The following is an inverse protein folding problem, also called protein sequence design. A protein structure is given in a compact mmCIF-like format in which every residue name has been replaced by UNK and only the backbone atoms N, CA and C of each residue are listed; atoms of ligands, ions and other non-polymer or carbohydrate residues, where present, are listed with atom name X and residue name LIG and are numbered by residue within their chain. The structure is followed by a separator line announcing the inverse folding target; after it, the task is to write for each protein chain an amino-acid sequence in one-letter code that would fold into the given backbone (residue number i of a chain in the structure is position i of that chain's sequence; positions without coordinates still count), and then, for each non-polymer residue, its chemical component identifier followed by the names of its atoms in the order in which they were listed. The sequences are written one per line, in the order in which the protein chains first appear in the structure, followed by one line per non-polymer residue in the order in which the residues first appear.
data_IF_264337956845
#
_entry.id   IF_264337956845
#
_cell.length_a   1.000
_cell.length_b   1.000
_cell.length_c   1.000
_cell.angle_alpha   90.00
_cell.angle_beta   90.00
_cell.angle_gamma   90.00
#
_symmetry.space_group_name_H-M   'P 1'
#
loop_
_entity.id
_entity.type
_entity.pdbx_description
1 polymer ?
#
# COMPACT_ATOMS: atom_id res chain seq x y z
N UNK A 1 22.66 8.05 19.67
CA UNK A 1 23.50 7.47 18.00
C UNK A 1 24.74 7.48 18.02
N UNK A 2 25.47 8.44 18.35
CA UNK A 2 26.77 8.64 18.50
C UNK A 2 27.48 7.71 19.44
N UNK A 3 27.17 7.22 20.71
CA UNK A 3 27.33 6.87 21.68
C UNK A 3 27.44 5.00 21.33
N UNK A 4 26.91 4.43 20.57
CA UNK A 4 26.81 3.37 19.71
C UNK A 4 27.51 2.95 18.95
N UNK A 5 27.89 3.81 17.83
CA UNK A 5 28.95 3.91 16.88
C UNK A 5 30.68 3.92 18.18
N UNK A 6 30.43 4.64 19.12
CA UNK A 6 32.01 4.46 19.48
C UNK A 6 32.08 3.09 20.39
N UNK A 7 30.70 2.70 20.84
CA UNK A 7 31.10 0.97 21.03
C UNK A 7 31.22 0.24 20.41
N UNK A 8 30.34 0.09 19.22
CA UNK A 8 30.21 -0.63 18.17
C UNK A 8 31.00 -0.10 16.77
N UNK A 9 32.28 0.02 16.16
CA UNK A 9 32.55 0.51 15.30
C UNK A 9 32.42 -0.41 13.87
N UNK A 10 32.11 -1.32 14.26
CA UNK A 10 31.34 -2.38 12.91
C UNK A 10 30.08 -2.34 13.08
N UNK A 11 29.53 -1.94 11.99
CA UNK A 11 28.21 -2.15 11.35
C UNK A 11 27.16 -3.29 11.76
N UNK A 12 27.95 -4.69 11.12
CA UNK A 12 26.98 -5.84 11.94
C UNK A 12 26.46 -6.06 13.26
N UNK A 13 28.10 -5.58 14.35
CA UNK A 13 27.34 -5.83 15.74
C UNK A 13 26.44 -4.75 16.27
N UNK A 14 26.67 -3.38 15.69
CA UNK A 14 26.29 -2.26 15.97
C UNK A 14 24.51 -2.74 15.79
N UNK A 15 24.63 -3.26 14.54
CA UNK A 15 22.78 -3.88 14.08
C UNK A 15 22.28 -4.91 14.91
N UNK A 16 23.30 -5.62 15.53
CA UNK A 16 22.51 -6.46 16.20
C UNK A 16 22.37 -6.47 17.53
N UNK A 17 23.34 -5.37 18.11
CA UNK A 17 22.77 -4.49 19.60
C UNK A 17 21.63 -3.97 19.53
N UNK A 18 21.12 -3.13 18.59
CA UNK A 18 20.02 -2.43 17.96
C UNK A 18 18.72 -3.36 17.93
N UNK A 19 18.90 -4.71 17.17
CA UNK A 19 17.86 -5.56 17.13
C UNK A 19 17.99 -6.02 18.42
N UNK A 20 18.47 -6.52 19.40
CA UNK A 20 18.53 -6.71 20.66
C UNK A 20 17.39 -5.81 21.41
N UNK A 21 17.65 -4.76 21.37
CA UNK A 21 17.36 -3.44 21.94
C UNK A 21 15.73 -3.29 21.34
N UNK A 22 15.70 -2.87 19.84
CA UNK A 22 14.12 -3.19 19.39
C UNK A 22 13.70 -4.04 20.11
N UNK A 23 13.93 -5.31 19.85
CA UNK A 23 13.05 -6.63 20.49
C UNK A 23 12.39 -6.06 22.00
N UNK A 24 13.68 -6.06 22.70
CA UNK A 24 13.12 -5.69 23.98
C UNK A 24 12.34 -4.64 24.49
N UNK A 25 12.22 -3.40 23.28
CA UNK A 25 11.38 -2.23 23.71
C UNK A 25 9.79 -3.07 23.44
N UNK A 26 10.27 -3.64 22.22
CA UNK A 26 8.81 -4.26 21.56
C UNK A 26 8.30 -5.31 22.86
N UNK A 27 8.68 -5.92 23.30
CA UNK A 27 8.25 -6.58 24.09
C UNK A 27 7.92 -6.24 25.68
N UNK A 28 8.42 -5.18 25.90
CA UNK A 28 8.04 -4.25 27.04
C UNK A 28 6.94 -3.42 26.90
N UNK A 29 6.34 -2.85 25.30
CA UNK A 29 5.58 -2.01 25.05
C UNK A 29 4.61 -2.81 24.17
N UNK A 30 4.16 -3.91 23.69
CA UNK A 30 3.38 -4.37 22.84
C UNK A 30 2.09 -3.61 22.38
N UNK A 31 1.49 -3.23 23.88
CA UNK A 31 0.13 -2.52 23.30
C UNK A 31 0.40 -1.09 22.69
N UNK A 32 1.45 -0.25 22.71
CA UNK A 32 1.99 0.79 21.76
C UNK A 32 2.63 0.35 20.53
N UNK A 33 3.37 -0.72 20.39
CA UNK A 33 3.58 -1.39 19.56
C UNK A 33 2.54 -1.27 18.25
N UNK A 34 1.35 -2.19 18.97
CA UNK A 34 0.48 -2.75 17.89
C UNK A 34 -0.84 -1.47 17.21
N UNK A 35 -0.76 -0.14 18.72
CA UNK A 35 -1.18 0.66 18.40
C UNK A 35 -0.37 1.44 17.43
N UNK A 36 0.46 1.74 17.32
CA UNK A 36 1.60 2.62 16.50
C UNK A 36 1.96 1.39 14.78
N UNK A 37 1.63 0.11 14.80
CA UNK A 37 1.82 -0.69 13.72
C UNK A 37 -0.11 -0.38 13.04
N UNK A 38 -1.03 -0.73 13.88
CA UNK A 38 -2.20 -0.52 13.14
C UNK A 38 -2.51 1.09 12.35
N UNK A 39 -2.77 2.20 13.39
CA UNK A 39 -2.85 3.31 13.67
C UNK A 39 -2.26 4.18 12.76
N UNK A 40 -0.99 3.68 12.47
CA UNK A 40 -0.29 4.54 11.73
C UNK A 40 0.33 4.36 10.67
N UNK A 41 1.31 2.91 11.24
CA UNK A 41 2.26 2.11 9.91
C UNK A 41 1.12 1.75 8.62
N UNK A 42 0.45 1.24 9.39
CA UNK A 42 -0.89 0.15 8.32
C UNK A 42 -1.65 0.90 7.63
N UNK A 43 -2.03 2.11 8.09
CA UNK A 43 -2.91 3.18 7.30
C UNK A 43 -1.87 3.90 6.32
N UNK A 44 -0.84 4.22 6.49
CA UNK A 44 -0.01 4.75 5.89
C UNK A 44 0.20 3.97 4.71
N UNK A 45 0.46 2.64 4.73
CA UNK A 45 0.29 2.43 3.39
C UNK A 45 -0.71 2.37 2.69
N UNK A 46 -1.92 2.83 3.04
CA UNK A 46 -3.30 2.86 2.15
C UNK A 46 -3.31 4.61 1.59
N UNK A 47 -2.16 5.63 2.00
CA UNK A 47 -2.44 6.48 1.34
C UNK A 47 -1.77 6.52 0.13
N UNK A 48 -2.56 7.68 -0.31
CA UNK A 48 -1.75 7.83 -2.09
C UNK A 48 -0.78 9.24 -1.62
N UNK A 49 0.27 8.81 -1.54
CA UNK A 49 1.62 9.90 -1.77
C UNK A 49 1.85 10.71 -3.42
N UNK A 50 1.98 11.46 -3.50
CA UNK A 50 2.43 11.83 -4.65
C UNK A 50 3.65 12.88 -4.75
N UNK A 51 4.96 12.03 -4.93
CA UNK A 51 6.63 12.42 -4.65
C UNK A 51 7.02 13.32 -6.03
N UNK A 52 6.27 14.13 -6.95
CA UNK A 52 6.81 14.94 -7.69
C UNK A 52 6.32 16.28 -7.71
N UNK A 53 7.58 17.01 -7.48
CA UNK A 53 7.20 18.63 -7.52
C UNK A 53 7.34 19.32 -8.97
N UNK A 54 5.78 19.42 -9.77
CA UNK A 54 5.97 19.44 -10.46
C UNK A 54 5.72 21.34 -10.94
N UNK A 55 6.60 22.03 -9.71
CA UNK A 55 6.77 23.12 -10.20
C UNK A 55 7.67 23.45 -9.74
N UNK A 56 8.61 22.50 -10.46
CA UNK A 56 10.38 22.55 -11.11
C UNK A 56 10.29 22.45 -12.41
N UNK A 57 9.53 22.76 -13.41
CA UNK A 57 9.71 23.24 -14.84
C UNK A 57 9.81 24.29 -15.13
N UNK A 58 10.14 24.56 -16.11
CA UNK A 58 10.76 25.98 -16.62
C UNK A 58 9.70 26.59 -17.37
N UNK A 59 8.95 26.09 -17.60
CA UNK A 59 7.52 26.45 -18.09
C UNK A 59 5.79 26.56 -17.17
N UNK A 60 5.49 28.10 -17.23
CA UNK A 60 4.59 27.93 -15.82
C UNK A 60 3.10 27.00 -16.30
N UNK A 61 2.73 27.41 -17.59
CA UNK A 61 1.50 26.62 -17.72
C UNK A 61 1.94 24.90 -18.19
N UNK A 62 2.91 24.34 -17.93
CA UNK A 62 3.33 22.87 -18.37
C UNK A 62 3.10 22.66 -16.32
N UNK A 63 3.93 23.27 -16.01
CA UNK A 63 3.00 23.10 -14.38
C UNK A 63 2.15 22.55 -13.83
N UNK A 64 1.11 24.27 -14.21
CA UNK A 64 -0.75 23.50 -14.23
C UNK A 64 -1.02 22.59 -14.70
N UNK A 65 -0.44 22.25 -15.90
CA UNK A 65 -1.06 20.88 -16.40
C UNK A 65 -0.95 19.36 -16.09
N UNK A 66 0.94 19.56 -15.57
CA UNK A 66 0.80 18.70 -14.76
C UNK A 66 0.16 18.12 -13.24
N UNK A 67 0.56 19.40 -13.16
CA UNK A 67 -0.47 19.77 -10.97
C UNK A 67 -1.87 19.34 -11.26
N UNK A 68 -2.83 19.42 -12.99
CA UNK A 68 -4.06 18.93 -12.80
C UNK A 68 -3.99 17.48 -13.05
N UNK A 69 -3.18 16.90 -13.49
CA UNK A 69 -2.99 15.20 -14.44
C UNK A 69 -2.52 14.72 -12.92
N UNK A 70 -1.76 15.25 -11.97
CA UNK A 70 -1.72 14.23 -11.14
C UNK A 70 -2.47 14.16 -9.82
N UNK A 71 -3.10 15.35 -9.41
CA UNK A 71 -4.23 15.25 -8.66
C UNK A 71 -6.00 14.84 -9.05
N UNK A 72 -5.61 14.41 -10.76
CA UNK A 72 -6.46 13.24 -11.00
C UNK A 72 -6.36 12.02 -10.92
N UNK A 73 -5.03 11.84 -11.00
CA UNK A 73 -4.37 10.29 -10.89
C UNK A 73 -4.37 10.33 -9.44
N UNK A 74 -4.14 11.06 -8.52
CA UNK A 74 -4.33 10.83 -7.39
C UNK A 74 -6.21 10.51 -6.17
N UNK A 75 -6.76 11.34 -6.80
CA UNK A 75 -8.33 10.86 -6.92
C UNK A 75 -8.39 9.77 -7.18
N UNK A 76 -8.05 9.05 -8.50
CA UNK A 76 -7.98 7.76 -9.33
C UNK A 76 -7.59 6.80 -8.16
N UNK A 77 -6.62 7.28 -7.87
CA UNK A 77 -5.77 5.99 -6.90
C UNK A 77 -6.53 5.61 -5.54
N UNK A 78 -7.05 6.69 -4.79
CA UNK A 78 -7.65 7.08 -3.79
C UNK A 78 -9.15 5.87 -3.71
N UNK A 79 -9.93 6.17 -5.13
CA UNK A 79 -10.68 5.86 -5.28
C UNK A 79 -10.52 4.10 -5.58
N UNK A 80 -9.38 3.82 -6.17
CA UNK A 80 -9.42 2.53 -6.36
C UNK A 80 -8.82 1.94 -5.30
N UNK A 81 -7.88 2.47 -4.50
CA UNK A 81 -7.01 1.82 -2.93
C UNK A 81 -8.77 1.02 -2.04
N UNK A 82 -9.48 2.43 -2.05
CA UNK A 82 -10.70 2.49 -1.09
C UNK A 82 -11.54 1.56 -1.77
N UNK A 83 -11.87 0.94 -3.24
CA UNK A 83 -12.70 0.04 -3.57
C UNK A 83 -12.08 -1.23 -3.30
N UNK A 84 -10.64 -1.33 -3.37
CA UNK A 84 -10.13 -2.69 -3.44
C UNK A 84 -9.88 -3.23 -1.67
N UNK A 85 -10.27 -2.04 -0.70
CA UNK A 85 -10.23 -2.70 0.74
C UNK A 85 -11.73 -3.19 0.92
N UNK A 86 -12.94 -2.82 -0.09
CA UNK A 86 -14.37 -3.27 0.11
C UNK A 86 -14.35 -4.68 -0.71
N UNK A 87 -13.40 -5.06 -1.41
CA UNK A 87 -13.01 -6.05 -2.31
C UNK A 87 -12.35 -7.41 -1.43
N UNK A 88 -11.81 -6.97 -0.31
CA UNK A 88 -10.93 -7.96 0.62
C UNK A 88 -12.44 -8.80 0.87
N UNK A 89 -12.85 -8.16 1.81
CA UNK A 89 -13.77 -9.44 2.76
C UNK A 89 -14.91 -10.22 1.31
N UNK A 90 -15.35 -8.91 -0.04
CA UNK A 90 -15.99 -10.02 -0.62
C UNK A 90 -15.57 -11.38 -1.16
N UNK A 91 -14.27 -11.00 -2.00
CA UNK A 91 -13.28 -12.41 -2.43
C UNK A 91 -13.18 -13.05 -1.18
N UNK A 92 -12.69 -12.81 0.13
CA UNK A 92 -12.85 -13.74 0.97
C UNK A 92 -14.16 -14.95 1.49
N UNK A 93 -15.18 -14.10 1.14
CA UNK A 93 -16.52 -14.71 1.73
C UNK A 93 -16.99 -15.45 0.47
N UNK A 94 -16.42 -14.68 -0.90
CA UNK A 94 -16.61 -15.88 -2.15
C UNK A 94 -15.90 -17.23 -2.31
N UNK A 95 -14.63 -17.11 -1.44
CA UNK A 95 -13.88 -18.63 -1.28
C UNK A 95 -14.39 -18.98 -0.38
N UNK A 96 -14.96 -18.73 0.91
CA UNK A 96 -15.91 -20.09 1.81
C UNK A 96 -16.88 -20.60 1.21
N UNK A 97 -17.73 -19.63 0.06
CA UNK A 97 -19.19 -20.17 -0.09
C UNK A 97 -18.48 -20.98 -1.20
N UNK A 98 -17.48 -20.39 -1.96
CA UNK A 98 -17.34 -21.35 -3.61
C UNK A 98 -16.28 -22.32 -3.28
N UNK A 99 -15.39 -22.58 -2.11
CA UNK A 99 -14.12 -23.22 -2.14
C UNK A 99 -13.36 -23.42 -3.58
N UNK A 100 -13.44 -22.47 -4.32
CA UNK A 100 -12.59 -22.08 -5.39
C UNK A 100 -11.80 -20.83 -5.33
N UNK A 101 -10.23 -21.26 -5.29
CA UNK A 101 -9.42 -20.26 -5.69
C UNK A 101 -9.02 -19.36 -7.08
N UNK A 102 -9.42 -18.43 -7.10
CA UNK A 102 -9.30 -17.68 -8.39
C UNK A 102 -8.62 -16.94 -8.22
N UNK A 103 -7.95 -15.56 -9.36
CA UNK A 103 -6.71 -14.98 -9.38
C UNK A 103 -6.72 -13.83 -8.75
N UNK A 104 -7.92 -13.21 -8.53
CA UNK A 104 -8.63 -12.29 -7.87
C UNK A 104 -8.17 -12.38 -6.25
N UNK A 105 -9.06 -13.68 -6.00
CA UNK A 105 -8.30 -13.72 -4.66
C UNK A 105 -6.66 -14.13 -3.95
N UNK A 106 -6.25 -14.39 -4.92
CA UNK A 106 -4.55 -14.38 -4.58
C UNK A 106 -4.18 -13.13 -4.62
N UNK A 107 -4.70 -12.10 -5.70
CA UNK A 107 -4.02 -10.86 -5.56
C UNK A 107 -4.45 -10.63 -4.55
N UNK A 108 -5.71 -10.04 -4.08
CA UNK A 108 -5.87 -9.91 -2.51
C UNK A 108 -5.55 -10.45 -1.72
N UNK A 109 -5.20 -11.76 -1.43
CA UNK A 109 -4.48 -11.95 -0.40
C UNK A 109 -3.00 -11.35 -0.45
N UNK A 110 -2.15 -10.96 -1.40
CA UNK A 110 -0.77 -10.86 -1.62
C UNK A 110 -0.36 -9.56 -1.38
N UNK A 111 -1.69 -8.76 -2.05
CA UNK A 111 -1.71 -7.57 -1.44
C UNK A 111 -1.45 -7.05 0.17
N UNK A 112 -2.97 -7.81 0.65
CA UNK A 112 -3.58 -7.54 2.12
C UNK A 112 -2.12 -7.97 2.89
N UNK A 113 -1.69 -9.09 2.55
CA UNK A 113 -0.49 -9.90 3.70
C UNK A 113 0.64 -8.68 3.35
N UNK A 114 1.16 -8.23 2.22
CA UNK A 114 1.59 -7.45 2.33
C UNK A 114 1.96 -6.06 2.98
N UNK A 115 0.59 -5.61 3.02
CA UNK A 115 0.08 -4.51 3.55
C UNK A 115 0.47 -4.42 5.23
N UNK A 116 -0.14 -5.64 5.75
CA UNK A 116 0.27 -6.49 6.67
C UNK A 116 1.74 -6.49 7.19
N UNK A 117 2.63 -7.09 6.58
CA UNK A 117 3.80 -7.62 6.85
C UNK A 117 4.64 -5.98 6.79
N UNK A 118 4.72 -4.71 5.74
CA UNK A 118 5.01 -3.67 6.07
C UNK A 118 4.71 -2.77 7.09
N UNK A 119 3.73 -3.11 7.63
CA UNK A 119 3.31 -2.24 8.63
C UNK A 119 4.15 -2.71 10.35
N UNK A 120 4.33 -4.25 10.41
CA UNK A 120 4.81 -4.76 10.57
C UNK A 120 6.60 -4.66 11.06
N UNK A 121 7.21 -4.94 10.01
CA UNK A 121 8.64 -4.05 9.52
C UNK A 121 9.23 -3.08 9.58
N UNK A 122 7.94 -2.42 9.17
CA UNK A 122 8.77 -0.58 8.66
C UNK A 122 8.37 0.42 9.51
N UNK A 123 9.09 1.12 10.43
CA UNK A 123 9.09 2.13 11.06
C UNK A 123 9.02 3.62 10.02
N UNK A 124 8.21 4.70 10.05
CA UNK A 124 7.57 5.90 9.06
C UNK A 124 7.05 6.06 7.95
N UNK A 125 6.79 6.51 7.19
CA UNK A 125 6.33 6.32 6.33
C UNK A 125 5.96 5.43 5.00
N UNK A 126 5.16 4.82 5.23
CA UNK A 126 5.04 3.15 4.63
C UNK A 126 4.29 3.47 3.11
N UNK A 127 3.93 4.57 3.13
CA UNK A 127 3.25 5.09 1.55
C UNK A 127 3.79 4.42 0.03
N UNK A 128 5.12 4.81 0.26
CA UNK A 128 6.36 4.41 -1.02
C UNK A 128 6.16 3.06 -0.99
N UNK A 129 5.85 2.03 0.15
CA UNK A 129 5.76 0.46 -0.14
C UNK A 129 4.03 -0.01 -0.70
N UNK A 130 3.53 1.13 -0.93
CA UNK A 130 2.17 0.49 -1.36
C UNK A 130 2.07 0.59 -3.13
N UNK A 131 3.57 1.19 -3.41
CA UNK A 131 3.46 1.52 -5.23
C UNK A 131 3.47 -0.25 -5.79
N UNK A 132 4.57 -0.76 -5.64
CA UNK A 132 4.63 -2.43 -6.19
C UNK A 132 3.12 -2.77 -6.02
N UNK A 133 2.55 -2.69 -5.07
CA UNK A 133 1.15 -3.01 -5.37
C UNK A 133 -0.14 -2.74 -5.78
N UNK A 134 0.23 -1.18 -6.19
CA UNK A 134 -0.92 -0.71 -6.28
C UNK A 134 -1.31 -0.97 -8.10
N UNK A 135 -0.29 -1.88 -9.06
CA UNK A 135 -0.71 -2.41 -9.76
C UNK A 135 -1.85 -3.34 -9.89
N UNK A 136 -1.30 -4.12 -9.00
CA UNK A 136 -2.19 -5.19 -8.12
C UNK A 136 -3.63 -4.83 -7.85
N UNK A 137 -3.54 -3.91 -7.74
CA UNK A 137 -5.25 -3.23 -7.10
C UNK A 137 -6.35 -2.87 -8.31
N UNK A 138 -5.03 -2.01 -9.11
CA UNK A 138 -6.01 -1.52 -10.06
C UNK A 138 -6.69 -2.36 -10.78
N UNK A 139 -5.79 -3.72 -11.25
CA UNK A 139 -6.11 -4.74 -11.62
C UNK A 139 -7.23 -5.83 -11.37
N UNK A 140 -7.38 -6.00 -10.06
CA UNK A 140 -8.27 -6.81 -8.77
C UNK A 140 -9.30 -5.91 -9.29
N UNK A 141 -9.66 -4.40 -9.42
CA UNK A 141 -10.70 -3.66 -9.45
C UNK A 141 -11.02 -3.72 -10.99
N UNK A 142 -10.21 -3.51 -11.84
CA UNK A 142 -10.73 -4.05 -12.93
C UNK A 142 -11.58 -5.48 -13.14
N UNK A 143 -10.64 -6.15 -12.87
CA UNK A 143 -11.39 -7.13 -13.09
C UNK A 143 -12.63 -7.62 -12.18
N UNK A 144 -12.91 -7.08 -11.37
CA UNK A 144 -14.04 -6.75 -10.45
C UNK A 144 -15.48 -6.07 -11.76
N UNK A 145 -15.04 -5.36 -11.97
CA UNK A 145 -15.99 -4.50 -12.86
C UNK A 145 -16.64 -5.27 -14.06
N UNK A 146 -15.57 -5.82 -14.79
CA UNK A 146 -15.54 -6.71 -15.82
C UNK A 146 -16.88 -7.93 -15.84
N UNK A 147 -16.06 -8.12 -14.25
CA UNK A 147 -16.86 -9.91 -14.09
C UNK A 147 -18.24 -9.69 -13.29
N UNK A 148 -18.85 -8.53 -12.64
CA UNK A 148 -19.81 -8.25 -11.59
C UNK A 148 -20.49 -7.05 -12.20
N UNK A 149 -19.97 -5.81 -13.26
CA UNK A 149 -20.64 -4.62 -13.43
C UNK A 149 -21.12 -4.66 -15.01
N UNK A 150 -22.10 -5.06 -15.14
CA UNK A 150 -22.63 -5.25 -16.14
C UNK A 150 -22.57 -3.77 -16.90
N UNK A 151 -21.91 -3.69 -17.85
CA UNK A 151 -21.67 -2.31 -18.47
C UNK A 151 -22.70 -2.05 -19.90
N UNK A 152 -23.22 -1.30 -19.90
CA UNK A 152 -24.25 -0.68 -20.86
C UNK A 152 -23.78 -1.40 -22.33
N UNK A 153 -24.37 -1.89 -23.30
CA UNK A 153 -24.17 -2.37 -24.32
C UNK A 153 -23.38 -1.67 -25.26
N UNK A 154 -23.56 -0.05 -25.36
CA UNK A 154 -22.61 0.87 -25.86
C UNK A 154 -21.43 0.80 -25.66
N UNK A 155 -20.81 0.16 -24.35
CA UNK A 155 -19.63 0.20 -24.22
C UNK A 155 -18.79 -1.22 -24.67
N UNK A 156 -19.81 -2.46 -24.57
CA UNK A 156 -18.98 -3.25 -25.03
C UNK A 156 -18.95 -3.77 -26.09
N UNK A 157 -19.33 -3.09 -27.77
CA UNK A 157 -18.44 -2.93 -28.89
C UNK A 157 -17.24 -2.34 -28.69
N UNK A 158 -16.82 -2.48 -28.07
CA UNK A 158 -14.91 -1.38 -27.76
C UNK A 158 -14.40 -2.67 -27.22
N UNK A 159 -14.80 -3.14 -26.03
CA UNK A 159 -14.02 -4.41 -25.59
C UNK A 159 -14.17 -5.80 -25.70
N UNK A 160 -14.74 -5.75 -27.49
CA UNK A 160 -14.34 -7.39 -28.12
C UNK A 160 -13.39 -6.83 -29.31
#
# INVERSE_FOLDING_TARGET
ENELKYKYPYFPDCSHELGKYGKATIKNNLGDYFYQVITKSWFDFWKVQIYWHYDQFNFKYINYLFGGIWKIQKVILYFIKFTFLFLVPFYIFQFFKRRKITIELVMVVVVFAGSVLQGLVTFGTNVKYSFPYEFLMIFTVLLFVKNYVTLPKSLNKYLQ
#
